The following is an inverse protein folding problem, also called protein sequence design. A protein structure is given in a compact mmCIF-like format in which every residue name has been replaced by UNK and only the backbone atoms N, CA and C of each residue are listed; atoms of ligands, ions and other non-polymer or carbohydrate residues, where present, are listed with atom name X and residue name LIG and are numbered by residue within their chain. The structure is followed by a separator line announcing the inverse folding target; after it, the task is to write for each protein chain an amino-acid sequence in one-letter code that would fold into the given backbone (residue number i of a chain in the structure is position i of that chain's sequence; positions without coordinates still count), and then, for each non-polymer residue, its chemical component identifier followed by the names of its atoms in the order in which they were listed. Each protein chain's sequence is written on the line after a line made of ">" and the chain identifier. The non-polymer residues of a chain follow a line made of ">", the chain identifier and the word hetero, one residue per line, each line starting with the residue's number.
data_IF_211163726085
#
_entry.id   IF_211163726085
#
_cell.length_a   1.000
_cell.length_b   1.000
_cell.length_c   1.000
_cell.angle_alpha   90.00
_cell.angle_beta   90.00
_cell.angle_gamma   90.00
#
_symmetry.space_group_name_H-M   'P 1'
#
loop_
_entity.id
_entity.type
_entity.pdbx_description
1 polymer ?
#
# COMPACT_ATOMS: atom_id res chain seq x y z
N UNK A 1 -0.85 40.61 -24.18
CA UNK A 1 -1.05 40.07 -22.91
C UNK A 1 -0.29 41.34 -21.85
N UNK A 2 -1.06 41.54 -20.85
CA UNK A 2 -0.48 42.72 -20.03
C UNK A 2 0.48 41.39 -19.07
N UNK A 3 1.22 42.07 -18.18
CA UNK A 3 2.39 41.31 -17.11
C UNK A 3 1.21 40.91 -16.04
N UNK A 4 0.04 41.83 -16.08
CA UNK A 4 -1.09 41.83 -14.74
C UNK A 4 -2.00 40.25 -15.38
N UNK A 5 -2.41 40.05 -16.69
CA UNK A 5 -3.22 38.98 -17.32
C UNK A 5 -2.56 37.33 -16.69
N UNK A 6 -0.99 37.47 -17.30
CA UNK A 6 -0.30 36.32 -17.01
C UNK A 6 -0.22 35.79 -15.66
N UNK A 7 0.04 37.10 -14.69
CA UNK A 7 -0.06 36.23 -13.14
C UNK A 7 -1.68 36.47 -12.63
N UNK A 8 -2.46 36.83 -13.02
CA UNK A 8 -3.87 36.22 -13.22
C UNK A 8 -3.90 35.00 -13.29
N UNK A 9 -3.57 34.22 -14.73
CA UNK A 9 -3.96 32.89 -15.28
C UNK A 9 -2.74 32.23 -14.32
N UNK A 10 -2.01 32.45 -14.37
CA UNK A 10 -1.01 31.34 -13.71
C UNK A 10 -1.31 31.27 -12.20
N UNK A 11 -1.98 32.26 -11.35
CA UNK A 11 -2.47 32.31 -10.14
C UNK A 11 -3.59 31.19 -9.78
N UNK A 12 -4.52 31.53 -11.09
CA UNK A 12 -5.69 30.44 -10.95
C UNK A 12 -4.99 28.84 -11.58
N UNK A 13 -4.14 28.68 -12.26
CA UNK A 13 -3.78 27.49 -12.72
C UNK A 13 -2.75 26.61 -11.33
N UNK A 14 -2.34 27.84 -10.59
CA UNK A 14 -1.82 26.92 -9.59
C UNK A 14 -2.47 26.52 -8.54
N UNK A 15 -4.19 27.44 -8.11
CA UNK A 15 -5.08 27.34 -7.20
C UNK A 15 -5.94 26.12 -7.85
N UNK A 16 -5.87 25.88 -8.78
CA UNK A 16 -6.44 24.04 -9.52
C UNK A 16 -5.93 23.31 -9.55
N UNK A 17 -4.74 23.39 -9.17
CA UNK A 17 -3.47 22.25 -9.45
C UNK A 17 -3.18 22.21 -7.59
N UNK A 18 -3.30 23.32 -6.54
CA UNK A 18 -3.39 22.83 -5.36
C UNK A 18 -4.76 21.99 -4.76
N UNK A 19 -5.59 22.18 -5.41
CA UNK A 19 -6.80 21.83 -5.11
C UNK A 19 -7.53 20.56 -5.52
N UNK A 20 -6.62 20.16 -6.89
CA UNK A 20 -6.66 18.76 -7.53
C UNK A 20 -5.45 17.69 -6.64
N UNK A 21 -4.55 18.13 -6.03
CA UNK A 21 -3.71 17.75 -4.78
C UNK A 21 -4.66 17.46 -3.48
N UNK A 22 -5.13 18.46 -3.04
CA UNK A 22 -5.91 18.50 -2.02
C UNK A 22 -6.89 17.10 -1.74
N UNK A 23 -7.90 17.41 -3.13
CA UNK A 23 -9.41 16.63 -3.14
C UNK A 23 -8.35 14.70 -3.37
N UNK A 24 -7.28 14.74 -4.26
CA UNK A 24 -6.97 13.16 -3.92
C UNK A 24 -6.19 12.77 -2.60
N UNK A 25 -5.80 13.51 -1.91
CA UNK A 25 -5.40 13.10 -0.10
C UNK A 25 -6.97 13.39 0.24
N UNK A 26 -7.50 14.49 0.60
CA UNK A 26 -8.36 14.22 1.09
C UNK A 26 -9.69 12.64 0.66
N UNK A 27 -9.96 11.87 -0.69
CA UNK A 27 -10.25 11.18 -0.54
C UNK A 27 -9.45 9.74 -0.51
N UNK A 28 -8.35 9.95 -0.11
CA UNK A 28 -7.67 8.66 0.60
C UNK A 28 -8.22 8.64 2.14
N UNK A 29 -8.31 9.48 2.64
CA UNK A 29 -8.88 9.44 4.10
C UNK A 29 -10.13 8.84 4.31
N UNK A 30 -11.13 9.47 3.33
CA UNK A 30 -12.07 9.16 3.03
C UNK A 30 -12.80 7.26 3.19
N UNK A 31 -11.64 6.76 2.50
CA UNK A 31 -11.84 5.32 2.14
C UNK A 31 -11.53 4.52 3.33
N UNK A 32 -10.03 5.22 3.95
CA UNK A 32 -9.62 4.28 5.19
C UNK A 32 -10.36 4.34 6.18
N UNK A 33 -11.50 5.49 6.39
CA UNK A 33 -12.28 5.77 7.20
C UNK A 33 -13.47 4.96 7.25
N UNK A 34 -13.85 4.66 5.96
CA UNK A 34 -15.23 4.00 5.55
C UNK A 34 -14.95 2.76 5.74
N UNK A 35 -13.76 2.10 5.61
CA UNK A 35 -12.99 0.57 6.04
C UNK A 35 -12.99 0.45 7.57
N UNK A 36 -12.68 1.38 8.07
CA UNK A 36 -12.45 1.29 9.87
C UNK A 36 -13.67 1.25 10.01
N UNK A 37 -14.92 2.22 9.88
CA UNK A 37 -16.14 2.19 10.46
C UNK A 37 -17.01 0.76 10.37
N UNK A 38 -16.35 0.26 8.86
CA UNK A 38 -17.15 -1.08 8.40
C UNK A 38 -16.42 -2.34 9.33
N UNK A 39 -15.48 -2.22 9.82
CA UNK A 39 -14.75 -2.98 11.36
C UNK A 39 -15.28 -2.93 12.74
N UNK A 40 -15.31 -1.81 13.17
CA UNK A 40 -15.47 -1.22 14.03
C UNK A 40 -16.97 -2.06 14.17
N UNK A 41 -18.02 -1.76 13.16
CA UNK A 41 -19.55 -1.71 13.69
C UNK A 41 -19.50 -3.78 13.48
N UNK A 42 -18.23 -4.29 13.08
CA UNK A 42 -18.23 -5.75 12.85
C UNK A 42 -17.58 -6.28 14.35
N UNK A 43 -16.91 -5.63 14.49
CA UNK A 43 -15.97 -6.26 15.67
C UNK A 43 -17.15 -6.30 17.64
N UNK A 44 -18.63 -5.28 17.56
CA UNK A 44 -19.20 -4.95 18.27
C UNK A 44 -20.48 -6.14 18.79
N UNK A 45 -20.62 -7.08 17.88
CA UNK A 45 -21.73 -8.30 17.85
C UNK A 45 -21.12 -9.54 16.98
N UNK A 46 -20.53 -10.44 17.59
CA UNK A 46 -20.34 -11.76 17.59
C UNK A 46 -19.20 -12.87 18.25
N UNK A 47 -19.43 -13.09 19.88
CA UNK A 47 -20.32 -13.57 20.11
C UNK A 47 -21.16 -15.08 19.59
N UNK A 48 -20.47 -15.95 20.14
CA UNK A 48 -21.38 -17.51 20.49
C UNK A 48 -20.04 -18.01 19.13
N UNK A 49 -19.54 -19.51 19.30
CA UNK A 49 -19.47 -20.56 20.24
C UNK A 49 -19.07 -21.63 19.61
N UNK A 50 -18.59 -22.91 20.22
CA UNK A 50 -17.44 -24.09 20.63
C UNK A 50 -16.87 -25.05 19.80
N UNK A 51 -16.02 -25.62 20.60
CA UNK A 51 -15.89 -27.10 20.34
C UNK A 51 -14.41 -26.83 19.14
N UNK A 52 -13.64 -27.63 19.82
CA UNK A 52 -12.45 -28.10 19.87
C UNK A 52 -13.18 -29.61 19.99
N UNK A 53 -11.72 -30.64 19.42
CA UNK A 53 -10.31 -31.20 19.54
C UNK A 53 -9.21 -31.43 18.89
N UNK A 54 -7.55 -31.74 18.97
CA UNK A 54 -7.16 -32.85 19.77
C UNK A 54 -6.04 -32.28 19.91
N UNK A 55 -5.06 -32.56 21.09
CA UNK A 55 -3.96 -32.43 21.53
C UNK A 55 -2.64 -33.01 20.59
N UNK A 56 -2.24 -31.86 20.82
CA UNK A 56 0.00 -32.53 20.70
C UNK A 56 0.52 -31.69 21.33
N UNK A 57 0.85 -32.38 22.76
CA UNK A 57 1.99 -31.69 23.94
C UNK A 57 3.50 -31.39 23.59
N UNK A 58 4.24 -30.69 23.26
CA UNK A 58 5.45 -30.21 23.64
C UNK A 58 5.65 -28.94 23.14
N UNK A 59 6.46 -28.61 24.75
CA UNK A 59 6.64 -26.90 24.82
C UNK A 59 7.71 -26.26 23.76
N UNK A 60 7.55 -25.19 23.30
CA UNK A 60 9.05 -24.08 23.45
C UNK A 60 8.67 -22.49 22.34
N UNK A 61 7.74 -21.84 23.09
CA UNK A 61 8.23 -20.34 23.44
C UNK A 61 8.74 -19.75 21.91
N UNK A 62 6.86 -18.90 21.91
CA UNK A 62 6.71 -17.46 21.82
C UNK A 62 7.92 -16.75 20.52
N UNK A 63 7.03 -16.30 19.68
CA UNK A 63 7.18 -15.43 18.94
C UNK A 63 5.84 -14.62 18.37
N UNK A 64 5.54 -13.71 19.03
CA UNK A 64 4.62 -13.26 18.38
C UNK A 64 5.15 -12.78 17.45
N UNK A 65 5.04 -12.57 15.96
CA UNK A 65 5.16 -11.56 14.68
C UNK A 65 3.98 -10.99 15.01
N UNK A 66 3.80 -9.82 14.56
CA UNK A 66 3.03 -9.02 14.27
C UNK A 66 2.81 -8.80 12.91
N UNK A 67 2.50 -9.77 12.01
CA UNK A 67 2.63 -9.72 10.39
C UNK A 67 1.29 -9.18 9.38
N UNK A 68 -0.20 -8.81 10.65
CA UNK A 68 -1.00 -8.50 10.35
C UNK A 68 -1.18 -7.48 9.60
N UNK A 69 -0.32 -6.40 9.43
CA UNK A 69 -0.12 -4.66 9.30
C UNK A 69 0.75 -4.51 8.10
N UNK A 70 1.60 -5.48 7.86
CA UNK A 70 2.26 -5.62 7.10
C UNK A 70 1.94 -6.38 5.30
N UNK A 71 0.73 -7.43 5.73
CA UNK A 71 0.41 -7.89 4.70
C UNK A 71 -0.70 -6.97 3.72
N UNK A 72 -1.27 -5.80 3.72
CA UNK A 72 -2.24 -4.90 2.90
C UNK A 72 -1.69 -3.86 2.28
N UNK A 73 -0.42 -3.48 3.03
CA UNK A 73 0.70 -2.52 1.94
C UNK A 73 1.11 -2.83 1.25
N UNK A 74 1.58 -4.27 1.16
CA UNK A 74 1.79 -5.11 0.23
C UNK A 74 1.20 -5.08 -1.34
N UNK A 75 0.02 -5.44 -1.46
CA UNK A 75 -0.82 -5.49 -2.31
C UNK A 75 -0.47 -4.60 -4.02
N UNK A 76 -1.17 -3.15 -3.08
CA UNK A 76 -1.09 -2.26 -3.93
C UNK A 76 0.35 -1.71 -4.46
N UNK A 77 1.49 -2.18 -3.69
CA UNK A 77 3.08 -1.85 -4.06
C UNK A 77 3.12 -2.79 -5.20
N UNK A 78 2.98 -4.35 -5.06
CA UNK A 78 3.30 -5.28 -5.86
C UNK A 78 2.79 -5.23 -7.01
N UNK A 79 1.32 -4.82 -6.98
CA UNK A 79 0.41 -4.57 -8.57
C UNK A 79 1.34 -3.07 -9.25
N UNK A 80 2.11 -2.06 -8.57
CA UNK A 80 2.73 -0.92 -9.19
C UNK A 80 4.39 -1.33 -9.77
N UNK A 81 4.58 -2.09 -9.00
CA UNK A 81 5.49 -3.22 -8.99
C UNK A 81 5.43 -3.91 -10.36
N UNK A 82 4.15 -4.71 -10.82
CA UNK A 82 4.26 -5.65 -11.98
C UNK A 82 4.25 -4.30 -13.07
N UNK A 83 3.40 -3.04 -13.29
CA UNK A 83 2.94 -2.49 -14.50
C UNK A 83 4.65 -1.94 -13.95
N UNK A 84 5.27 -1.68 -13.90
CA UNK A 84 6.38 -1.48 -13.96
C UNK A 84 7.42 -2.12 -14.47
N UNK A 85 7.06 -3.51 -14.13
CA UNK A 85 8.05 -4.65 -14.89
C UNK A 85 7.28 -4.76 -16.05
N UNK A 86 6.38 -5.00 -16.35
CA UNK A 86 5.81 -4.99 -17.86
C UNK A 86 6.06 -4.00 -18.75
N UNK A 87 6.16 -2.48 -18.60
CA UNK A 87 6.98 -0.97 -18.83
C UNK A 87 8.55 -1.26 -19.75
N UNK A 88 8.82 -2.18 -19.11
CA UNK A 88 10.49 -2.72 -19.20
C UNK A 88 11.24 -1.97 -18.18
N UNK A 89 10.69 -1.26 -17.26
CA UNK A 89 11.75 -0.44 -15.67
C UNK A 89 11.94 -1.02 -14.63
N UNK A 90 12.47 -2.58 -15.58
CA UNK A 90 12.83 -3.70 -14.14
C UNK A 90 14.03 -2.20 -12.87
N UNK A 91 15.17 -1.88 -13.19
CA UNK A 91 15.71 -1.17 -12.83
C UNK A 91 14.73 0.17 -11.72
N UNK A 92 13.71 0.31 -12.12
CA UNK A 92 12.89 1.26 -11.41
C UNK A 92 12.31 0.48 -10.53
N UNK A 93 11.64 -0.58 -10.74
CA UNK A 93 10.90 -1.56 -9.93
C UNK A 93 11.88 -1.77 -8.43
N UNK A 94 13.04 -2.10 -9.11
CA UNK A 94 14.31 -2.68 -8.27
C UNK A 94 14.51 -2.00 -6.60
N UNK A 95 14.77 -0.60 -7.11
CA UNK A 95 14.64 1.07 -6.60
C UNK A 95 13.66 1.13 -5.50
N UNK A 96 12.38 1.18 -6.19
CA UNK A 96 11.44 1.17 -4.97
C UNK A 96 11.25 -0.05 -4.36
N UNK A 97 11.41 -1.21 -5.00
CA UNK A 97 11.40 -2.38 -3.83
C UNK A 97 12.24 -2.22 -2.35
N UNK A 98 13.43 -1.93 -2.98
CA UNK A 98 14.66 -1.47 -1.93
C UNK A 98 14.18 -0.13 -0.80
N UNK A 99 13.35 0.31 -1.32
CA UNK A 99 12.97 1.85 -0.98
C UNK A 99 11.93 1.76 -0.12
N UNK A 100 11.20 0.79 -0.37
CA UNK A 100 9.95 0.46 0.73
C UNK A 100 9.87 -0.74 1.67
N UNK A 101 10.76 -1.82 1.03
CA UNK A 101 10.99 -2.54 2.30
C UNK A 101 12.27 -3.08 2.69
N UNK A 102 13.07 -2.23 2.38
CA UNK A 102 14.50 -1.97 2.93
C UNK A 102 15.28 -3.40 2.66
N UNK A 103 15.07 -4.03 1.49
CA UNK A 103 15.61 -5.19 1.00
C UNK A 103 16.88 -5.25 0.22
N UNK A 104 17.72 -5.56 0.34
CA UNK A 104 19.21 -5.93 -0.30
C UNK A 104 19.13 -6.04 -1.67
N UNK A 105 19.76 -5.53 -2.38
CA UNK A 105 19.51 -5.47 -4.47
C UNK A 105 19.54 -6.91 -4.61
N UNK A 106 20.23 -8.01 -3.94
CA UNK A 106 20.31 -9.47 -4.39
C UNK A 106 18.72 -9.71 -4.46
N UNK A 107 18.22 -9.68 -3.10
CA UNK A 107 16.80 -10.35 -2.60
C UNK A 107 15.80 -9.24 -3.49
N UNK A 108 16.21 -8.11 -3.43
CA UNK A 108 15.14 -6.96 -4.60
C UNK A 108 15.10 -7.62 -6.03
N UNK A 109 16.17 -8.10 -6.49
CA UNK A 109 16.26 -8.33 -8.12
C UNK A 109 15.35 -10.09 -8.07
N UNK A 110 15.97 -10.57 -7.24
CA UNK A 110 15.58 -12.28 -7.35
C UNK A 110 13.87 -12.13 -7.29
N UNK A 111 12.94 -11.25 -6.47
CA UNK A 111 11.33 -10.81 -6.22
C UNK A 111 11.55 -10.45 -7.45
N UNK A 112 11.89 -9.11 -8.05
CA UNK A 112 11.93 -8.80 -9.57
C UNK A 112 11.61 -9.88 -10.71
N UNK A 113 12.70 -10.81 -10.80
CA UNK A 113 12.78 -11.42 -11.84
C UNK A 113 11.76 -12.51 -11.39
N UNK A 114 11.33 -12.69 -10.16
CA UNK A 114 10.32 -14.01 -10.17
C UNK A 114 9.48 -13.43 -10.38
N UNK A 115 8.49 -12.35 -10.06
CA UNK A 115 7.22 -11.71 -10.95
C UNK A 115 7.39 -11.64 -12.52
N UNK A 116 8.59 -11.58 -12.99
CA UNK A 116 8.27 -11.55 -14.23
C UNK A 116 8.66 -13.03 -14.75
N UNK A 117 8.39 -14.08 -14.15
CA UNK A 117 8.27 -15.29 -14.78
C UNK A 117 7.18 -16.03 -14.16
N UNK A 118 6.26 -15.19 -13.69
CA UNK A 118 5.01 -14.98 -13.52
C UNK A 118 4.02 -14.48 -14.51
N UNK A 119 4.65 -13.81 -15.52
CA UNK A 119 4.06 -13.14 -16.68
C UNK A 119 4.02 -14.13 -17.45
#
# INVERSE_FOLDING_TARGET
>A
MEPAELIATLAVFLSCILLLIVMKVKRQIKEIQLELDLIRNQTGRADFTPYSPVSDPNQGQAVSFNTSSEKIKVTAFDEQLLLMVQQGQKIAAIKKLREVKDMDLKSAKLYVDKLEEQM
#
